data_IF_129733979355
#
_entry.id   IF_129733979355
#
_cell.length_a   1.000
_cell.length_b   1.000
_cell.length_c   1.000
_cell.angle_alpha   90.00
_cell.angle_beta   90.00
_cell.angle_gamma   90.00
#
_symmetry.space_group_name_H-M   'P 1'
#
loop_
_entity.id
_entity.type
_entity.pdbx_description
1 polymer ?
#
# COMPACT_ATOMS: atom_id res chain seq x y z
N UNK A 1 15.19 12.97 -10.17
CA UNK A 1 13.63 13.61 -9.65
C UNK A 1 13.92 15.15 -9.85
N UNK A 2 14.87 15.91 -8.88
CA UNK A 2 15.09 17.21 -8.55
C UNK A 2 15.97 17.63 -10.15
N UNK A 3 16.70 17.26 -10.64
CA UNK A 3 17.69 17.48 -11.84
C UNK A 3 16.49 17.96 -12.80
N UNK A 4 15.51 16.75 -13.05
CA UNK A 4 14.58 16.97 -14.12
C UNK A 4 13.12 17.78 -13.96
N UNK A 5 13.14 18.28 -12.95
CA UNK A 5 12.19 19.11 -12.33
C UNK A 5 12.31 20.53 -12.52
N UNK A 6 13.95 20.75 -12.57
CA UNK A 6 14.08 22.01 -13.28
C UNK A 6 14.19 22.86 -14.34
N UNK A 7 13.88 21.66 -15.62
CA UNK A 7 13.99 21.73 -17.25
C UNK A 7 13.12 21.71 -17.28
N UNK A 8 11.60 21.05 -17.63
CA UNK A 8 10.55 20.62 -17.53
C UNK A 8 10.13 21.88 -18.09
N UNK A 9 9.32 21.69 -19.82
CA UNK A 9 8.47 22.83 -20.43
C UNK A 9 6.95 22.85 -19.60
N UNK A 10 6.41 23.83 -19.68
CA UNK A 10 5.40 24.17 -18.97
C UNK A 10 4.03 23.42 -19.28
N UNK A 11 4.27 22.51 -20.70
CA UNK A 11 3.00 21.48 -20.65
C UNK A 11 3.47 20.00 -20.01
N UNK A 12 4.66 19.67 -19.29
CA UNK A 12 4.99 18.40 -18.69
C UNK A 12 4.92 18.93 -17.50
N UNK A 13 4.91 20.01 -16.92
CA UNK A 13 4.61 20.20 -15.23
C UNK A 13 3.59 19.32 -14.38
N UNK A 14 2.73 18.97 -14.70
CA UNK A 14 1.34 18.09 -14.28
C UNK A 14 1.97 16.46 -14.24
N UNK A 15 2.71 16.05 -15.47
CA UNK A 15 3.05 14.98 -15.45
C UNK A 15 4.02 14.69 -14.54
N UNK A 16 4.92 15.88 -14.96
CA UNK A 16 6.36 15.39 -13.18
C UNK A 16 5.73 15.72 -12.27
N UNK A 17 4.50 15.95 -11.87
CA UNK A 17 4.02 16.31 -10.16
C UNK A 17 3.53 15.05 -10.43
N UNK A 18 2.73 14.04 -10.92
CA UNK A 18 2.60 13.09 -10.63
C UNK A 18 3.53 11.65 -10.97
N UNK A 19 4.40 12.33 -11.55
CA UNK A 19 5.88 10.99 -11.52
C UNK A 19 5.93 11.26 -10.27
N UNK A 20 6.23 12.39 -9.76
CA UNK A 20 6.95 12.78 -8.66
C UNK A 20 6.12 12.20 -7.47
N UNK A 21 4.70 12.52 -7.11
CA UNK A 21 3.96 11.83 -6.07
C UNK A 21 4.02 10.33 -6.30
N UNK A 22 3.79 9.47 -7.73
CA UNK A 22 4.48 8.11 -7.57
C UNK A 22 5.47 7.55 -7.12
N UNK A 23 6.82 8.49 -7.13
CA UNK A 23 7.66 7.94 -6.94
C UNK A 23 7.83 8.10 -5.17
N UNK A 24 7.39 8.90 -4.42
CA UNK A 24 6.66 9.28 -2.95
C UNK A 24 6.51 8.09 -2.58
N UNK A 25 5.06 7.94 -3.30
CA UNK A 25 4.95 6.34 -2.61
C UNK A 25 4.81 4.92 -2.86
N UNK A 26 5.80 4.95 -3.95
CA UNK A 26 6.24 3.97 -4.05
C UNK A 26 7.89 3.72 -2.92
N UNK A 27 8.61 4.83 -2.95
CA UNK A 27 9.54 4.80 -1.59
C UNK A 27 8.61 4.45 -0.51
N UNK A 28 7.45 4.87 0.23
CA UNK A 28 6.91 4.96 1.52
C UNK A 28 6.91 3.67 1.53
N UNK A 29 6.17 3.01 0.23
CA UNK A 29 5.63 1.20 0.39
C UNK A 29 6.90 0.46 0.18
N UNK A 30 8.01 0.65 -0.28
CA UNK A 30 8.97 0.27 0.21
C UNK A 30 9.57 0.00 1.19
N UNK A 31 9.76 1.26 1.51
CA UNK A 31 9.87 1.61 3.67
C UNK A 31 9.18 0.19 3.98
N UNK A 32 7.98 0.49 4.47
CA UNK A 32 6.70 -0.46 4.94
C UNK A 32 7.15 -1.58 4.51
N UNK A 33 7.34 -1.97 3.42
CA UNK A 33 7.69 -3.67 3.19
C UNK A 33 8.59 -4.43 3.79
N UNK A 34 9.82 -3.34 3.80
CA UNK A 34 11.08 -3.91 4.67
C UNK A 34 11.29 -3.27 6.29
N UNK A 35 9.94 -3.18 6.50
CA UNK A 35 9.85 -3.22 8.25
C UNK A 35 8.88 -4.21 8.55
N UNK A 36 8.04 -4.41 7.18
CA UNK A 36 6.70 -5.75 7.94
C UNK A 36 7.28 -6.86 7.58
N UNK A 37 8.19 -6.92 6.44
CA UNK A 37 8.25 -8.33 5.85
C UNK A 37 7.94 -9.49 5.95
N UNK A 38 6.93 -9.61 5.76
CA UNK A 38 5.83 -10.69 5.99
C UNK A 38 6.22 -11.97 5.02
N UNK A 39 5.84 -13.19 5.79
CA UNK A 39 5.47 -14.35 5.06
C UNK A 39 4.42 -14.99 5.59
N UNK A 40 4.18 -15.09 3.73
CA UNK A 40 3.10 -16.30 3.91
C UNK A 40 3.27 -17.50 4.12
N UNK A 41 2.64 -18.45 5.01
CA UNK A 41 2.57 -19.60 5.07
C UNK A 41 1.34 -20.24 4.89
N UNK A 42 1.04 -20.96 3.12
CA UNK A 42 -0.31 -21.73 3.70
C UNK A 42 -0.09 -23.15 4.35
N UNK A 43 -0.89 -23.49 5.21
CA UNK A 43 -1.49 -24.56 6.06
C UNK A 43 -2.64 -25.15 6.16
N UNK A 44 -2.57 -26.08 5.57
CA UNK A 44 -3.71 -26.75 4.70
C UNK A 44 -4.83 -25.67 4.33
N UNK A 45 -6.05 -25.47 4.57
CA UNK A 45 -6.43 -24.21 4.29
C UNK A 45 -7.02 -23.29 4.85
N UNK A 46 -5.46 -22.56 5.58
CA UNK A 46 -5.54 -21.47 5.91
C UNK A 46 -4.27 -20.90 5.60
N UNK A 47 -4.22 -19.64 4.99
CA UNK A 47 -3.49 -18.82 5.07
C UNK A 47 -2.59 -17.85 6.48
N UNK A 48 -1.35 -18.35 6.77
CA UNK A 48 -0.86 -17.68 7.94
C UNK A 48 0.01 -16.75 7.59
N UNK A 49 -0.34 -15.54 7.78
CA UNK A 49 0.91 -13.88 7.83
C UNK A 49 2.07 -14.27 9.38
N UNK A 50 3.29 -14.47 8.82
CA UNK A 50 4.29 -14.24 9.99
C UNK A 50 4.82 -13.04 9.45
N UNK A 51 4.89 -11.51 10.38
CA UNK A 51 5.67 -10.60 10.32
C UNK A 51 7.12 -11.09 10.79
N UNK A 52 7.90 -10.91 9.91
CA UNK A 52 9.20 -11.70 10.80
C UNK A 52 10.42 -9.73 10.52
N UNK A 53 9.93 -8.98 10.40
CA UNK A 53 10.79 -7.70 9.83
C UNK A 53 11.05 -7.20 11.31
N UNK A 54 11.59 -5.81 11.34
CA UNK A 54 11.47 -4.51 12.35
C UNK A 54 10.50 -4.62 13.47
N UNK A 55 9.11 -4.33 12.55
CA UNK A 55 8.36 -4.09 12.85
C UNK A 55 7.53 -5.22 13.95
N UNK A 56 8.30 -6.15 14.38
CA UNK A 56 8.14 -7.57 15.27
C UNK A 56 8.32 -7.10 16.66
N UNK A 57 9.74 -6.31 16.72
CA UNK A 57 10.15 -6.16 17.94
C UNK A 57 9.52 -4.64 18.47
N UNK A 58 8.23 -3.54 17.74
CA UNK A 58 7.31 -2.83 18.14
C UNK A 58 6.11 -3.29 18.81
N UNK A 59 5.73 -4.60 18.21
CA UNK A 59 4.77 -5.15 18.62
C UNK A 59 3.55 -5.33 17.35
N UNK A 60 3.01 -6.37 17.42
CA UNK A 60 1.36 -6.45 16.56
C UNK A 60 1.06 -5.44 16.07
N UNK A 61 0.62 -4.79 16.83
CA UNK A 61 -0.03 -3.38 16.37
C UNK A 61 0.89 -2.63 15.17
N UNK A 62 1.96 -2.43 15.27
CA UNK A 62 2.68 -1.47 14.60
C UNK A 62 3.01 -2.05 13.16
N UNK A 63 3.07 -3.49 13.21
CA UNK A 63 3.46 -4.96 12.32
C UNK A 63 1.70 -4.43 11.74
N UNK A 64 0.83 -4.54 11.90
CA UNK A 64 -0.45 -4.77 11.00
C UNK A 64 -0.66 -3.41 10.76
N UNK A 65 -0.24 -2.45 11.23
CA UNK A 65 -0.32 -0.86 10.69
C UNK A 65 0.55 -0.54 9.48
N UNK A 66 2.10 -1.13 10.15
CA UNK A 66 2.81 -1.07 8.53
C UNK A 66 2.57 -1.97 6.95
N UNK A 67 1.70 -3.61 7.42
CA UNK A 67 1.25 -3.99 6.40
C UNK A 67 -0.23 -3.31 5.86
N UNK A 68 -1.37 -2.94 6.61
CA UNK A 68 -1.76 -1.82 6.05
C UNK A 68 -1.61 -0.50 5.17
N UNK A 69 -0.43 -0.02 5.51
CA UNK A 69 0.42 0.99 4.90
C UNK A 69 0.95 0.25 3.42
N UNK A 70 1.65 -0.67 3.45
CA UNK A 70 1.85 -1.12 2.48
C UNK A 70 1.06 -1.70 1.44
N UNK A 71 -0.20 -2.19 1.72
CA UNK A 71 -1.10 -2.52 1.56
C UNK A 71 -1.68 -0.99 0.45
N UNK A 72 -2.24 -0.38 1.11
CA UNK A 72 -2.48 1.27 1.09
C UNK A 72 -1.83 1.93 -0.24
N UNK A 73 -0.33 1.41 -0.51
CA UNK A 73 0.57 1.88 -0.89
C UNK A 73 0.59 1.26 -2.31
N UNK A 74 0.45 -0.11 -2.31
CA UNK A 74 0.29 -0.87 -3.29
C UNK A 74 -1.33 -0.44 -3.84
N UNK A 75 -2.05 -0.21 -3.42
CA UNK A 75 -3.71 0.14 -4.12
C UNK A 75 -3.30 1.32 -4.66
N UNK A 76 -2.33 2.54 -4.02
CA UNK A 76 -2.88 3.97 -4.54
C UNK A 76 -1.85 3.65 -5.74
N UNK A 77 -0.71 3.36 -5.69
CA UNK A 77 0.09 2.83 -7.19
C UNK A 77 -0.45 2.16 -7.77
N UNK A 78 -0.63 1.66 -8.06
CA UNK A 78 -1.92 0.38 -9.37
C UNK A 78 -3.07 1.59 -9.97
N UNK A 79 -3.71 2.30 -9.40
CA UNK A 79 -4.99 3.30 -9.84
C UNK A 79 -3.91 4.91 -10.30
N UNK A 80 -2.82 5.15 -9.49
CA UNK A 80 -2.47 6.42 -10.19
C UNK A 80 -1.83 5.70 -11.46
N UNK A 81 -1.22 4.53 -11.56
CA UNK A 81 -0.70 3.66 -12.94
C UNK A 81 -1.76 3.69 -14.12
N UNK A 82 -3.27 3.34 -13.54
CA UNK A 82 -4.33 3.21 -14.15
C UNK A 82 -4.88 4.82 -14.54
N UNK A 83 -4.44 5.60 -14.29
CA UNK A 83 -4.68 7.03 -14.16
C UNK A 83 -3.42 7.88 -15.07
N UNK A 84 -2.58 7.51 -15.29
CA UNK A 84 -1.37 7.85 -15.96
C UNK A 84 -1.26 6.94 -17.55
N UNK A 85 -2.20 6.12 -17.77
CA UNK A 85 -2.48 5.22 -18.70
C UNK A 85 -3.64 6.44 -19.31
N UNK A 86 -4.97 6.40 -18.59
CA UNK A 86 -6.07 7.15 -19.13
C UNK A 86 -5.93 8.04 -18.94
N UNK A 87 -5.18 9.07 -18.83
CA UNK A 87 -4.77 10.21 -19.21
C UNK A 87 -3.55 10.43 -20.55
N UNK A 88 -2.78 9.44 -20.76
CA UNK A 88 -2.06 9.54 -22.06
C UNK A 88 -3.40 9.14 -23.23
N UNK A 89 -4.45 8.13 -23.01
CA UNK A 89 -5.08 8.04 -23.95
C UNK A 89 -6.10 8.47 -24.31
N UNK A 90 -6.53 9.66 -23.38
CA UNK A 90 -7.42 10.95 -23.44
C UNK A 90 -6.38 12.12 -24.25
N UNK A 91 -5.02 12.18 -23.40
CA UNK A 91 -4.54 13.41 -24.58
C UNK A 91 -4.24 12.80 -25.85
N UNK A 92 -4.05 11.97 -26.27
CA UNK A 92 -4.47 10.82 -27.76
C UNK A 92 -5.36 11.20 -28.49
N UNK A 93 -6.58 10.84 -27.44
CA UNK A 93 -8.23 11.38 -27.80
C UNK A 93 -8.69 12.43 -28.44
N UNK A 94 -7.96 13.65 -27.49
CA UNK A 94 -8.39 14.92 -27.27
C UNK A 94 -7.31 16.03 -26.76
N UNK A 95 -7.01 16.80 -28.03
CA UNK A 95 -6.63 18.13 -27.96
C UNK A 95 -7.47 18.98 -27.59
N UNK A 96 -7.18 19.44 -26.15
CA UNK A 96 -7.32 20.06 -25.26
C UNK A 96 -9.12 20.17 -24.56
N UNK A 97 -8.66 19.33 -23.25
CA UNK A 97 -9.40 19.47 -22.24
C UNK A 97 -8.78 20.19 -20.16
N UNK A 98 -7.66 20.67 -20.34
CA UNK A 98 -7.12 21.39 -19.27
C UNK A 98 -7.60 21.45 -18.15
N UNK A 99 -9.04 21.51 -17.72
CA UNK A 99 -9.66 21.56 -16.65
C UNK A 99 -10.29 20.34 -15.74
N UNK A 100 -10.01 19.07 -16.53
CA UNK A 100 -10.59 17.89 -15.68
C UNK A 100 -9.62 17.16 -15.49
N UNK A 101 -8.22 17.15 -15.34
CA UNK A 101 -7.23 16.81 -15.09
C UNK A 101 -7.25 16.88 -13.34
N UNK A 102 -7.17 17.52 -13.06
CA UNK A 102 -7.02 18.02 -11.30
C UNK A 102 -8.21 17.21 -10.82
N UNK A 103 -9.61 17.47 -11.16
CA UNK A 103 -10.40 16.97 -10.11
C UNK A 103 -10.89 15.68 -10.41
N UNK A 104 -9.91 14.78 -11.64
CA UNK A 104 -10.07 13.55 -11.80
C UNK A 104 -8.27 12.64 -11.09
N UNK A 105 -7.84 13.50 -10.99
CA UNK A 105 -6.84 13.33 -9.64
C UNK A 105 -7.27 13.38 -7.78
N UNK A 106 -8.02 13.94 -7.71
CA UNK A 106 -8.61 14.47 -6.52
C UNK A 106 -9.70 13.43 -6.26
N UNK A 107 -10.31 13.01 -7.27
CA UNK A 107 -11.72 11.68 -7.51
C UNK A 107 -10.82 10.37 -6.99
N UNK A 108 -9.66 10.51 -7.97
CA UNK A 108 -9.29 9.26 -7.83
C UNK A 108 -8.80 8.65 -6.55
N UNK A 109 -8.23 9.92 -5.78
CA UNK A 109 -7.24 9.89 -3.90
C UNK A 109 -8.81 9.49 -3.38
N UNK A 110 -9.83 10.13 -3.18
CA UNK A 110 -10.67 10.23 -2.58
C UNK A 110 -11.07 8.75 -2.92
N UNK A 111 -11.29 8.05 -3.93
CA UNK A 111 -11.65 6.82 -4.45
C UNK A 111 -10.85 5.77 -3.78
N UNK A 112 -9.38 5.79 -3.83
CA UNK A 112 -8.44 5.21 -2.91
C UNK A 112 -8.88 5.16 -1.57
N UNK A 113 -9.26 6.11 -0.89
CA UNK A 113 -8.87 6.60 0.31
C UNK A 113 -10.39 5.65 1.38
N UNK A 114 -11.37 5.84 0.53
CA UNK A 114 -12.76 5.43 0.22
C UNK A 114 -12.71 3.77 0.28
N UNK A 115 -11.80 3.28 -0.74
CA UNK A 115 -11.78 1.63 -0.58
C UNK A 115 -11.31 1.24 0.12
N UNK A 116 -9.60 1.97 0.69
CA UNK A 116 -8.75 0.79 1.22
C UNK A 116 -9.17 1.41 2.75
N UNK A 117 -9.77 2.82 3.31
CA UNK A 117 -10.37 2.43 4.55
C UNK A 117 -10.72 1.56 5.60
N UNK A 118 -11.48 0.70 4.82
CA UNK A 118 -11.94 -0.40 5.72
C UNK A 118 -11.54 -1.42 5.58
N UNK A 119 -10.18 -1.68 4.99
CA UNK A 119 -8.93 -2.94 4.98
C UNK A 119 -9.01 -2.83 6.20
N UNK A 120 -7.95 -1.60 6.54
CA UNK A 120 -7.32 -1.49 7.90
C UNK A 120 -8.23 -1.71 9.20
N UNK A 121 -9.73 -1.65 9.01
CA UNK A 121 -10.32 -2.02 10.25
C UNK A 121 -10.69 -3.67 10.10
N UNK A 122 -10.21 -3.84 8.93
CA UNK A 122 -10.40 -5.71 8.60
C UNK A 122 -9.57 -6.17 8.97
N UNK A 123 -8.38 -5.85 8.79
CA UNK A 123 -6.94 -6.34 9.05
C UNK A 123 -7.15 -6.91 10.81
N UNK A 124 -6.91 -5.37 11.37
CA UNK A 124 -7.10 -5.41 12.83
C UNK A 124 -8.07 -6.43 13.53
N UNK A 125 -9.45 -6.81 12.74
CA UNK A 125 -10.04 -7.71 13.37
C UNK A 125 -9.58 -9.03 13.02
N UNK A 126 -9.34 -9.36 11.82
CA UNK A 126 -8.52 -10.09 11.45
C UNK A 126 -7.80 -11.17 12.22
N UNK A 127 -6.81 -10.01 12.16
CA UNK A 127 -5.81 -10.51 13.50
C UNK A 127 -6.00 -10.70 15.05
N UNK A 128 -7.06 -10.15 15.36
CA UNK A 128 -7.51 -10.12 16.93
C UNK A 128 -8.83 -11.16 17.02
N UNK A 129 -9.38 -12.01 15.99
CA UNK A 129 -10.09 -13.42 16.03
C UNK A 129 -8.73 -14.21 16.63
N UNK A 130 -9.46 -14.80 17.78
CA UNK A 130 -8.39 -16.35 18.13
C UNK A 130 -9.08 -17.40 17.30
N UNK A 131 -8.42 -17.40 16.72
CA UNK A 131 -8.95 -18.99 15.50
C UNK A 131 -7.73 -19.59 16.32
N UNK A 132 -8.90 -20.97 17.06
CA UNK A 132 -7.90 -22.67 17.39
C UNK A 132 -7.25 -22.85 16.60
N UNK A 133 -7.03 -23.08 15.12
CA UNK A 133 -6.18 -23.88 14.02
C UNK A 133 -4.69 -22.49 14.13
N UNK A 134 -4.20 -21.36 14.58
CA UNK A 134 -3.14 -20.50 14.91
C UNK A 134 -2.58 -21.29 16.21
N UNK A 135 -3.65 -21.16 17.44
CA UNK A 135 -2.97 -21.82 18.36
C UNK A 135 -2.49 -23.21 18.74
N UNK A 136 -2.62 -24.22 17.83
CA UNK A 136 -2.41 -25.30 17.40
C UNK A 136 -0.91 -25.32 16.64
N UNK A 137 -0.91 -24.14 15.51
CA UNK A 137 0.51 -23.76 15.27
C UNK A 137 1.14 -23.20 16.11
N UNK A 138 0.85 -22.66 17.03
CA UNK A 138 1.73 -21.82 18.00
C UNK A 138 2.32 -22.83 18.73
N UNK A 139 1.75 -24.08 18.95
CA UNK A 139 1.94 -25.36 20.15
C UNK A 139 3.09 -26.20 19.18
N UNK A 140 2.65 -26.35 17.77
CA UNK A 140 3.70 -27.05 16.97
C UNK A 140 5.26 -26.66 16.52
N UNK A 141 5.01 -25.33 16.16
CA UNK A 141 6.02 -24.47 16.30
C UNK A 141 7.07 -24.59 17.86
N UNK A 142 6.63 -24.45 18.99
CA UNK A 142 7.13 -24.32 20.29
C UNK A 142 7.42 -22.91 20.48
N UNK A 143 7.18 -22.25 19.51
CA UNK A 143 6.56 -20.49 20.17
C UNK A 143 5.84 -20.58 21.07
N UNK A 144 6.27 -20.66 22.30
CA UNK A 144 5.39 -20.18 23.67
C UNK A 144 4.90 -18.97 24.11
N UNK A 145 3.82 -18.76 24.69
CA UNK A 145 3.54 -17.45 25.31
C UNK A 145 4.38 -16.54 26.40
N UNK A 146 5.30 -16.55 26.09
CA UNK A 146 6.49 -16.16 26.92
C UNK A 146 6.98 -14.95 25.86
N UNK A 147 6.81 -15.04 24.46
CA UNK A 147 7.92 -13.69 23.94
C UNK A 147 6.41 -12.88 23.62
N UNK A 148 6.32 -11.94 24.32
CA UNK A 148 5.55 -10.76 24.50
C UNK A 148 5.16 -10.23 23.06
N UNK A 149 4.07 -9.82 22.75
CA UNK A 149 3.63 -9.74 21.38
C UNK A 149 3.92 -8.53 21.25
#
# INVERSE_FOLDING_TARGET
LLTSYFRTPAHMQVYSRILAAFALCDMAGVVAMMLSVTREQVLYTAAILEFNGVCAAFGLDFCCVMFGVQEYMYSATCMLLCSSFAYRLRALHRIAATGSAEAAVIGMISAIIAVNFPLIALYHRATTIRDPIIDVYRRDRGLGWDQPI
#
